data_IF_267787131295
#
_entry.id   IF_267787131295
#
_cell.length_a   1.000
_cell.length_b   1.000
_cell.length_c   1.000
_cell.angle_alpha   90.00
_cell.angle_beta   90.00
_cell.angle_gamma   90.00
#
_symmetry.space_group_name_H-M   'P 1'
#
loop_
_entity.id
_entity.type
_entity.pdbx_description
1 polymer ?
#
# COMPACT_ATOMS: atom_id res chain seq x y z
N UNK A 1 -9.10 9.85 -17.75
CA UNK A 1 -8.07 10.78 -16.53
C UNK A 1 -6.97 11.05 -17.69
N UNK A 2 -6.68 12.07 -17.67
CA UNK A 2 -5.14 12.83 -18.32
C UNK A 2 -4.22 12.91 -17.37
N UNK A 3 -3.15 11.65 -17.23
CA UNK A 3 -1.78 11.80 -16.75
C UNK A 3 -1.18 12.68 -16.92
N UNK A 4 -1.51 13.93 -17.39
CA UNK A 4 -0.99 15.25 -17.65
C UNK A 4 -1.02 16.11 -16.92
N UNK A 5 -2.08 16.04 -15.76
CA UNK A 5 -1.93 16.95 -14.93
C UNK A 5 -0.37 17.22 -13.99
N UNK A 6 0.11 18.19 -14.29
CA UNK A 6 0.89 19.02 -13.79
C UNK A 6 1.43 18.72 -12.73
N UNK A 7 2.07 17.93 -11.73
CA UNK A 7 2.61 17.88 -10.49
C UNK A 7 3.14 19.20 -10.06
N UNK A 8 2.50 20.03 -9.23
CA UNK A 8 2.68 21.41 -9.07
C UNK A 8 4.06 21.55 -7.97
N UNK A 9 4.49 20.67 -7.92
CA UNK A 9 5.69 20.82 -7.07
C UNK A 9 7.01 21.06 -7.89
N UNK A 10 7.49 22.20 -7.54
CA UNK A 10 9.31 22.83 -7.83
C UNK A 10 9.87 21.64 -7.67
N UNK A 11 10.05 20.81 -7.35
CA UNK A 11 11.04 20.05 -7.22
C UNK A 11 11.40 18.75 -8.11
N UNK A 12 10.15 18.36 -9.17
CA UNK A 12 10.14 17.44 -9.98
C UNK A 12 10.31 17.83 -11.23
N UNK A 13 12.07 17.50 -11.68
CA UNK A 13 12.60 17.68 -13.11
C UNK A 13 12.03 17.02 -14.19
N UNK A 14 11.54 15.76 -13.89
CA UNK A 14 10.63 14.97 -14.83
C UNK A 14 9.18 14.18 -13.69
N UNK A 15 8.12 14.55 -15.21
CA UNK A 15 6.84 14.32 -14.43
C UNK A 15 6.43 13.09 -14.56
N UNK A 16 7.23 12.14 -14.72
CA UNK A 16 7.22 10.43 -14.35
C UNK A 16 7.44 9.60 -13.10
N UNK A 17 8.34 10.33 -12.56
CA UNK A 17 8.83 10.14 -11.22
C UNK A 17 8.71 11.10 -9.58
N UNK A 18 7.51 11.59 -9.46
CA UNK A 18 6.91 12.53 -9.00
C UNK A 18 7.28 12.22 -7.38
N UNK A 19 8.03 12.02 -6.87
CA UNK A 19 8.13 11.76 -5.04
C UNK A 19 7.61 13.24 -4.35
N UNK A 20 6.45 13.68 -4.73
CA UNK A 20 6.25 14.62 -4.18
C UNK A 20 5.28 14.69 -2.98
N UNK A 21 6.13 15.18 -1.69
CA UNK A 21 6.03 15.17 -0.77
C UNK A 21 4.54 16.07 -0.85
N UNK A 22 4.14 15.55 0.45
CA UNK A 22 2.81 15.82 0.52
C UNK A 22 2.91 17.52 1.51
N UNK A 23 2.21 18.18 1.34
CA UNK A 23 1.87 19.80 2.07
C UNK A 23 1.54 19.47 3.62
N UNK A 24 0.47 18.24 3.96
CA UNK A 24 0.03 18.09 5.04
C UNK A 24 0.55 16.94 5.87
N UNK A 25 0.64 17.05 7.04
CA UNK A 25 1.19 16.65 8.20
C UNK A 25 -0.27 15.52 8.30
N UNK A 26 -0.09 14.30 8.46
CA UNK A 26 -1.32 13.12 8.54
C UNK A 26 -0.81 12.83 10.24
N UNK A 27 -1.37 12.90 11.07
CA UNK A 27 -1.45 11.58 12.26
C UNK A 27 -1.63 10.36 11.92
N UNK A 28 -0.71 9.54 10.99
CA UNK A 28 -0.91 8.09 11.05
C UNK A 28 -0.93 7.26 12.57
N UNK A 29 -1.16 7.89 13.30
CA UNK A 29 -0.80 7.28 14.83
C UNK A 29 -1.88 6.19 15.34
N UNK A 30 -2.68 5.84 14.52
CA UNK A 30 -4.18 4.86 15.12
C UNK A 30 -3.58 3.98 14.13
N UNK A 31 -2.86 3.78 12.98
CA UNK A 31 -2.46 2.81 12.52
C UNK A 31 -1.41 2.09 13.10
N UNK A 32 -1.20 0.48 13.04
CA UNK A 32 -0.65 0.17 14.08
C UNK A 32 1.04 -0.12 13.69
N UNK A 33 2.00 0.77 14.17
CA UNK A 33 2.84 1.34 13.65
C UNK A 33 4.27 0.61 14.70
N UNK A 34 4.31 -0.53 13.91
CA UNK A 34 5.58 -1.54 14.26
C UNK A 34 6.98 -1.24 13.39
N UNK A 35 7.75 -0.93 14.59
CA UNK A 35 9.50 -0.97 14.00
C UNK A 35 9.40 -1.98 13.20
N UNK A 36 9.95 -1.82 11.96
CA UNK A 36 10.09 -2.75 10.79
C UNK A 36 10.70 -3.66 10.87
N UNK A 37 11.47 -3.84 11.93
CA UNK A 37 12.83 -4.95 12.06
C UNK A 37 11.88 -6.15 12.73
N UNK A 38 11.35 -6.44 13.32
CA UNK A 38 10.77 -7.32 14.16
C UNK A 38 8.88 -7.98 14.15
N UNK A 39 8.34 -7.11 13.30
CA UNK A 39 6.82 -7.21 13.03
C UNK A 39 6.27 -8.91 12.97
N UNK A 40 5.57 -9.46 13.57
CA UNK A 40 4.99 -10.78 13.19
C UNK A 40 3.98 -10.49 11.93
N UNK A 41 3.97 -12.12 11.85
CA UNK A 41 3.58 -12.32 10.18
C UNK A 41 2.06 -11.70 10.34
N UNK A 42 1.52 -12.13 11.56
CA UNK A 42 0.09 -11.12 12.12
C UNK A 42 -0.06 -9.60 11.98
N UNK A 43 0.85 -9.32 12.40
CA UNK A 43 1.01 -7.77 12.70
C UNK A 43 1.13 -7.29 11.26
N UNK A 44 2.05 -7.66 10.44
CA UNK A 44 1.97 -6.92 8.88
C UNK A 44 0.91 -7.74 7.91
N UNK A 45 0.20 -8.80 7.97
CA UNK A 45 -0.91 -9.00 7.62
C UNK A 45 -2.58 -7.81 8.29
N UNK A 46 -2.24 -7.65 9.56
CA UNK A 46 -3.08 -6.50 9.90
C UNK A 46 -2.91 -5.37 9.35
N UNK A 47 -1.13 -4.84 9.10
CA UNK A 47 -1.15 -3.46 8.90
C UNK A 47 -1.39 -3.15 7.34
N UNK A 48 -1.06 -4.44 6.45
CA UNK A 48 -2.07 -5.02 5.13
C UNK A 48 -3.30 -4.54 4.89
N UNK A 49 -3.85 -5.21 5.61
CA UNK A 49 -4.93 -5.14 5.62
C UNK A 49 -5.72 -3.70 5.86
N UNK A 50 -5.61 -3.01 6.86
CA UNK A 50 -5.97 -1.44 7.32
C UNK A 50 -5.57 -0.48 6.34
N UNK A 51 -4.44 -0.68 5.58
CA UNK A 51 -4.18 0.22 4.55
C UNK A 51 -4.75 0.08 3.21
N UNK A 52 -4.47 -1.06 2.99
CA UNK A 52 -5.63 -1.71 1.85
C UNK A 52 -6.96 -1.38 1.72
N UNK A 53 -7.97 -1.30 2.51
CA UNK A 53 -8.89 -0.57 3.09
C UNK A 53 -8.89 0.44 3.13
N UNK A 54 -8.25 1.36 3.65
CA UNK A 54 -8.29 2.90 3.29
C UNK A 54 -7.96 3.38 2.00
N UNK A 55 -7.12 2.91 1.47
CA UNK A 55 -6.39 2.78 -0.26
C UNK A 55 -8.50 2.63 -0.61
N UNK A 56 -8.74 2.32 -0.60
CA UNK A 56 -9.69 1.23 -1.33
C UNK A 56 -11.42 2.45 -1.18
N UNK A 57 -11.31 3.16 0.17
CA UNK A 57 -12.22 4.05 0.69
C UNK A 57 -11.86 5.29 -0.07
N UNK A 58 -10.67 6.02 0.47
CA UNK A 58 -9.98 6.93 -0.28
C UNK A 58 -10.36 7.07 -1.54
N UNK A 59 -9.79 6.08 -2.68
CA UNK A 59 -10.28 6.37 -4.31
C UNK A 59 -11.78 6.02 -4.06
N UNK A 60 -12.61 5.55 -3.59
CA UNK A 60 -14.79 6.12 -3.67
C UNK A 60 -14.63 7.35 -3.16
N UNK A 61 -14.35 8.05 -2.17
CA UNK A 61 -14.15 8.75 -2.16
C UNK A 61 -13.70 10.06 -3.25
N UNK A 62 -12.61 10.08 -3.37
CA UNK A 62 -12.20 10.51 -4.59
C UNK A 62 -13.06 10.78 -5.92
N UNK A 63 -13.35 9.53 -6.30
CA UNK A 63 -14.39 9.70 -7.51
C UNK A 63 -15.69 10.74 -7.33
N UNK A 64 -16.26 10.98 -6.31
CA UNK A 64 -16.93 11.80 -6.26
C UNK A 64 -16.35 13.24 -5.44
N UNK A 65 -15.16 13.26 -5.25
CA UNK A 65 -14.21 14.40 -4.43
C UNK A 65 -12.55 14.63 -5.26
N UNK A 66 -12.90 14.96 -6.52
CA UNK A 66 -11.45 14.70 -7.65
C UNK A 66 -10.59 15.74 -7.05
N UNK A 67 -11.29 16.73 -6.52
CA UNK A 67 -10.10 18.21 -6.59
C UNK A 67 -9.87 18.66 -4.87
N UNK A 68 -9.86 16.98 -4.21
CA UNK A 68 -9.48 17.59 -2.75
C UNK A 68 -8.26 16.85 -2.92
N UNK A 69 -7.31 18.08 -2.65
CA UNK A 69 -5.95 17.82 -2.64
C UNK A 69 -5.07 17.44 -1.58
N UNK A 70 -5.96 17.33 -0.52
CA UNK A 70 -5.91 16.51 0.50
C UNK A 70 -5.88 14.80 0.88
N UNK A 71 -7.02 14.90 0.29
CA UNK A 71 -7.46 12.92 0.22
C UNK A 71 -6.38 12.78 -0.69
N UNK A 72 -6.20 13.20 -1.82
CA UNK A 72 -5.41 12.76 -3.17
C UNK A 72 -4.16 12.51 -2.38
N UNK A 73 -3.38 13.56 -1.49
CA UNK A 73 -2.11 13.40 -0.45
C UNK A 73 -2.08 11.79 0.15
N UNK A 74 -3.02 12.24 1.33
CA UNK A 74 -3.44 10.71 2.29
C UNK A 74 -3.34 9.39 1.29
N UNK A 75 -4.03 9.60 0.12
CA UNK A 75 -4.30 8.30 -0.74
C UNK A 75 -2.69 7.98 -1.03
N UNK A 76 -1.74 8.91 -1.67
CA UNK A 76 -0.57 8.98 -1.79
C UNK A 76 0.55 8.52 -0.90
N UNK A 77 -0.04 8.45 0.61
CA UNK A 77 0.93 8.34 0.73
C UNK A 77 0.48 6.90 1.92
N UNK A 78 -0.74 7.06 2.03
CA UNK A 78 -1.03 5.16 1.91
C UNK A 78 -0.90 4.03 1.39
N UNK A 79 -0.58 4.47 -0.35
CA UNK A 79 -0.48 3.60 -1.46
C UNK A 79 1.37 3.53 -1.12
N UNK A 80 1.76 4.02 -0.86
CA UNK A 80 3.48 3.79 -0.62
C UNK A 80 3.47 3.23 0.53
N UNK A 81 3.20 3.14 1.63
CA UNK A 81 3.23 2.64 3.15
C UNK A 81 2.64 1.39 2.76
N UNK A 82 1.55 1.01 2.12
CA UNK A 82 1.56 -0.25 1.63
C UNK A 82 2.16 -0.91 0.65
N UNK A 83 2.83 -0.33 -0.28
CA UNK A 83 3.59 -1.06 -1.07
C UNK A 83 4.71 -1.97 -0.44
N UNK A 84 5.08 -0.64 0.19
CA UNK A 84 6.62 -1.32 0.87
C UNK A 84 6.05 -2.27 2.36
N UNK A 85 4.81 -2.48 2.66
CA UNK A 85 4.90 -3.25 3.88
C UNK A 85 4.50 -4.47 2.82
N UNK A 86 3.96 -4.36 1.99
CA UNK A 86 3.75 -5.54 0.79
C UNK A 86 4.85 -6.40 0.22
N UNK A 87 5.48 -5.46 0.12
CA UNK A 87 6.88 -6.11 -0.75
C UNK A 87 8.11 -6.87 0.44
N UNK A 88 7.33 -6.02 1.77
CA UNK A 88 8.24 -6.71 3.08
C UNK A 88 7.86 -7.87 3.21
N UNK A 89 6.62 -8.07 3.34
CA UNK A 89 5.59 -9.56 3.72
C UNK A 89 6.53 -10.29 2.72
N UNK A 90 6.05 -9.78 1.27
CA UNK A 90 6.67 -11.04 0.10
C UNK A 90 7.86 -11.80 -0.06
N UNK A 91 8.90 -10.73 0.76
CA UNK A 91 10.23 -11.07 0.67
C UNK A 91 10.27 -12.40 1.89
N UNK A 92 9.44 -11.78 3.03
CA UNK A 92 9.55 -13.03 3.93
C UNK A 92 8.92 -14.40 4.07
N UNK A 93 7.20 -14.42 3.86
CA UNK A 93 6.78 -15.01 4.15
C UNK A 93 6.05 -15.85 2.48
N UNK A 94 5.83 -15.10 1.41
CA UNK A 94 5.70 -15.41 -0.06
C UNK A 94 4.91 -14.40 -0.69
N UNK A 95 4.73 -14.65 -1.88
CA UNK A 95 4.04 -13.92 -2.99
C UNK A 95 2.14 -13.70 -2.31
N UNK A 96 1.75 -12.39 -2.67
CA UNK A 96 0.48 -11.74 -2.40
C UNK A 96 -0.01 -11.98 -3.58
N UNK A 97 0.21 -12.03 -4.38
CA UNK A 97 0.38 -11.53 -5.96
C UNK A 97 0.64 -12.05 -6.92
N UNK A 98 0.17 -12.68 -7.97
CA UNK A 98 1.04 -13.67 -9.35
C UNK A 98 2.07 -12.93 -10.11
N UNK A 99 1.82 -11.06 -9.85
CA UNK A 99 2.52 -10.58 -10.44
C UNK A 99 3.98 -10.28 -9.82
N UNK A 100 4.19 -11.05 -7.97
CA UNK A 100 5.50 -10.89 -7.68
C UNK A 100 6.43 -12.41 -8.30
N UNK A 101 7.47 -11.67 -8.60
CA UNK A 101 8.64 -12.53 -9.38
C UNK A 101 9.19 -13.62 -8.23
N UNK A 102 8.92 -14.69 -8.20
CA UNK A 102 9.63 -16.03 -7.31
C UNK A 102 10.42 -17.01 -8.08
N UNK A 103 11.44 -17.26 -7.23
CA UNK A 103 12.52 -17.96 -7.87
C UNK A 103 12.00 -19.73 -7.94
N UNK A 104 10.50 -19.77 -7.34
CA UNK A 104 10.19 -20.90 -7.29
C UNK A 104 8.61 -20.87 -7.39
N UNK A 105 7.71 -21.52 -8.15
CA UNK A 105 6.29 -21.35 -8.14
C UNK A 105 5.54 -22.06 -7.14
N UNK A 106 5.17 -20.74 -5.71
CA UNK A 106 4.87 -21.17 -4.48
C UNK A 106 3.07 -21.57 -4.74
N UNK A 107 2.24 -21.10 -5.38
CA UNK A 107 0.97 -20.64 -5.77
C UNK A 107 0.53 -22.37 -5.53
N UNK A 108 1.28 -23.43 -5.98
CA UNK A 108 0.41 -24.67 -5.74
C UNK A 108 1.05 -25.37 -4.46
N UNK A 109 1.58 -24.74 -3.53
CA UNK A 109 1.91 -25.57 -2.29
C UNK A 109 1.18 -25.02 -1.53
N UNK A 110 0.38 -26.11 -0.54
CA UNK A 110 -0.61 -26.20 0.13
C UNK A 110 0.36 -25.61 1.81
N UNK A 111 -0.77 -25.04 2.63
CA UNK A 111 -1.94 -25.91 2.92
C UNK A 111 -3.15 -24.58 2.10
N UNK A 112 -3.91 -25.52 1.26
CA UNK A 112 -5.16 -24.87 0.25
C UNK A 112 -6.48 -24.39 1.53
N UNK A 113 -6.82 -23.06 1.17
CA UNK A 113 -8.03 -22.13 2.23
C UNK A 113 -8.83 -23.49 2.89
N UNK A 114 -9.17 -24.57 2.11
CA UNK A 114 -10.50 -25.41 2.45
C UNK A 114 -9.38 -26.79 3.46
N UNK A 115 -8.51 -26.66 3.23
CA UNK A 115 -7.53 -27.68 4.03
C UNK A 115 -7.16 -27.74 5.14
N UNK A 116 -7.16 -26.13 5.61
CA UNK A 116 -7.10 -25.27 6.75
C UNK A 116 -7.70 -25.43 7.93
N UNK A 117 -7.63 -26.15 9.07
CA UNK A 117 -9.04 -25.73 10.47
C UNK A 117 -9.31 -24.37 10.52
N UNK A 118 -10.36 -23.80 10.07
CA UNK A 118 -11.01 -22.80 10.38
C UNK A 118 -10.94 -23.00 12.14
N UNK A 119 -9.60 -22.21 12.39
CA UNK A 119 -9.78 -21.60 13.75
C UNK A 119 -10.36 -19.99 13.74
#
# INVERSE_FOLDING_TARGET
MDCNEKCNCDMCPNQRDCACTCKYEFELNNMPNNNANEATMEELKEQLKCYRFAIIELGLYLDTHPDDEKAICLHREYAKRFKALEEQYQKVYGPLSIMYPCKKWRWLEGPWPWEGECK
#
